data_IF_066181171258
#
_entry.id   IF_066181171258
#
_cell.length_a   1.000
_cell.length_b   1.000
_cell.length_c   1.000
_cell.angle_alpha   90.00
_cell.angle_beta   90.00
_cell.angle_gamma   90.00
#
_symmetry.space_group_name_H-M   'P 1'
#
loop_
_entity.id
_entity.type
_entity.pdbx_description
1 polymer ?
#
# COMPACT_ATOMS: atom_id res chain seq x y z
N UNK A 1 -3.63 -9.99 21.30
CA UNK A 1 -3.03 -10.82 20.44
C UNK A 1 -1.94 -10.78 20.12
N UNK A 2 -1.02 -10.69 20.41
CA UNK A 2 0.64 -10.52 19.70
C UNK A 2 1.49 -11.58 18.62
N UNK A 3 1.41 -10.54 17.47
CA UNK A 3 1.57 -11.49 16.28
C UNK A 3 3.16 -10.82 16.20
N UNK A 4 4.14 -12.18 15.67
CA UNK A 4 5.04 -11.89 15.71
C UNK A 4 5.66 -10.59 13.87
N UNK A 5 6.46 -10.19 14.52
CA UNK A 5 7.04 -9.04 13.18
C UNK A 5 7.69 -9.74 12.32
N UNK A 6 7.57 -10.24 11.29
CA UNK A 6 8.30 -10.26 10.06
C UNK A 6 8.44 -9.70 9.33
N UNK A 7 9.25 -8.82 8.96
CA UNK A 7 10.23 -7.80 8.15
C UNK A 7 9.83 -8.21 6.39
N UNK A 8 9.26 -6.78 6.12
CA UNK A 8 8.65 -6.73 4.66
C UNK A 8 9.80 -7.37 3.74
N UNK A 9 9.63 -8.90 3.23
CA UNK A 9 9.87 -9.74 2.74
C UNK A 9 11.20 -8.85 1.45
N UNK A 10 12.34 -9.56 1.27
CA UNK A 10 13.00 -8.86 0.13
C UNK A 10 12.74 -8.57 -1.39
N UNK A 11 11.39 -9.20 -1.36
CA UNK A 11 10.43 -8.77 -3.11
C UNK A 11 10.05 -7.52 -2.94
N UNK A 12 9.22 -6.94 -1.64
CA UNK A 12 8.89 -5.98 -1.55
C UNK A 12 9.93 -4.39 -1.81
N UNK A 13 11.12 -5.07 -1.29
CA UNK A 13 12.17 -3.58 -1.64
C UNK A 13 11.92 -3.46 -3.12
N UNK A 14 12.13 -4.52 -3.85
CA UNK A 14 12.42 -3.88 -5.11
C UNK A 14 11.44 -3.15 -5.95
N UNK A 15 10.21 -3.32 -5.25
CA UNK A 15 8.95 -2.41 -5.50
C UNK A 15 8.81 -0.92 -5.11
N UNK A 16 9.23 -0.77 -3.63
CA UNK A 16 9.20 0.45 -2.76
C UNK A 16 10.38 1.49 -3.28
N UNK A 17 11.58 0.49 -4.13
CA UNK A 17 13.04 1.94 -4.55
C UNK A 17 12.86 2.46 -6.07
N UNK A 18 11.63 1.71 -7.05
CA UNK A 18 11.01 2.62 -7.94
C UNK A 18 10.35 3.70 -7.69
N UNK A 19 11.19 5.27 -7.71
CA UNK A 19 10.79 6.03 -7.62
C UNK A 19 10.33 6.21 -9.18
N UNK A 20 9.03 6.83 -9.31
CA UNK A 20 8.45 7.35 -10.62
C UNK A 20 7.06 6.27 -11.12
N UNK A 21 6.03 6.01 -10.89
CA UNK A 21 4.43 5.88 -11.23
C UNK A 21 4.70 6.80 -12.95
N UNK A 22 4.09 5.83 -13.79
CA UNK A 22 3.52 7.10 -14.90
C UNK A 22 2.71 7.41 -15.08
N UNK A 23 2.24 8.67 -16.01
CA UNK A 23 1.53 9.15 -16.31
C UNK A 23 -0.02 9.21 -15.63
N UNK A 24 -0.50 7.70 -15.93
CA UNK A 24 -1.61 7.20 -15.82
C UNK A 24 -1.73 6.65 -14.46
N UNK A 25 -0.54 6.03 -13.79
CA UNK A 25 -0.53 6.02 -12.44
C UNK A 25 -0.92 7.32 -11.56
N UNK A 26 0.18 8.67 -12.08
CA UNK A 26 0.19 9.60 -11.27
C UNK A 26 -1.72 10.16 -11.56
N UNK A 27 -1.75 10.17 -12.56
CA UNK A 27 -3.67 10.93 -12.63
C UNK A 27 -4.64 9.62 -11.97
N UNK A 28 -4.15 8.54 -11.56
CA UNK A 28 -5.18 7.91 -10.87
C UNK A 28 -4.91 8.30 -9.45
N UNK A 29 -3.75 8.45 -8.66
CA UNK A 29 -3.19 8.98 -7.63
C UNK A 29 -4.29 10.07 -6.93
N UNK A 30 -3.86 10.88 -8.06
CA UNK A 30 -4.74 12.19 -7.86
C UNK A 30 -6.35 12.07 -8.05
N UNK A 31 -6.85 11.84 -8.74
CA UNK A 31 -8.58 11.11 -8.81
C UNK A 31 -8.86 10.30 -7.17
N UNK A 32 -8.11 9.80 -6.68
CA UNK A 32 -8.04 8.94 -5.80
C UNK A 32 -7.62 9.46 -4.68
N UNK A 33 -7.15 10.86 -4.44
CA UNK A 33 -7.01 11.74 -3.61
C UNK A 33 -7.95 12.88 -3.39
N UNK A 34 -8.89 13.21 -4.54
CA UNK A 34 -10.18 13.86 -4.52
C UNK A 34 -11.53 12.83 -3.64
N UNK A 35 -11.07 12.01 -4.07
CA UNK A 35 -12.19 10.37 -4.01
C UNK A 35 -12.14 10.69 -2.13
N UNK A 36 -11.27 10.56 -1.50
CA UNK A 36 -11.06 10.39 -0.54
C UNK A 36 -11.21 11.98 0.16
N UNK A 37 -10.87 12.82 -0.11
CA UNK A 37 -11.13 14.25 0.50
C UNK A 37 -13.03 14.58 0.08
N UNK A 38 -13.36 13.96 -0.69
CA UNK A 38 -14.85 14.07 -0.53
C UNK A 38 -15.79 12.98 0.36
N UNK A 39 -15.30 11.64 0.58
CA UNK A 39 -15.71 10.63 1.16
C UNK A 39 -15.20 10.88 2.63
N UNK A 40 -14.49 11.63 3.33
CA UNK A 40 -14.06 11.76 4.43
C UNK A 40 -15.34 10.94 5.40
N UNK A 41 -14.18 9.84 6.36
CA UNK A 41 -14.77 8.83 7.28
C UNK A 41 -15.09 7.70 6.85
N UNK A 42 -14.82 6.79 5.49
CA UNK A 42 -14.66 5.90 4.62
C UNK A 42 -13.52 5.05 5.53
N UNK A 43 -13.73 3.38 5.01
CA UNK A 43 -13.00 3.15 5.37
C UNK A 43 -11.70 2.71 4.24
N UNK A 44 -11.56 3.65 3.83
CA UNK A 44 -10.43 3.21 2.61
C UNK A 44 -9.05 3.51 3.39
N UNK A 45 -8.03 3.25 2.31
CA UNK A 45 -6.65 3.32 2.98
C UNK A 45 -6.09 4.84 2.56
N UNK A 46 -5.79 5.84 3.18
CA UNK A 46 -5.22 7.22 2.53
C UNK A 46 -4.11 7.35 3.19
N UNK A 47 -3.36 8.88 3.08
CA UNK A 47 -2.06 9.14 3.22
C UNK A 47 -2.16 9.44 5.24
N UNK A 48 -0.89 8.68 5.51
CA UNK A 48 -1.18 8.34 6.96
C UNK A 48 -1.47 7.22 6.88
N UNK A 49 -2.20 6.46 6.82
CA UNK A 49 -2.92 5.07 7.32
C UNK A 49 -1.70 4.12 7.42
N UNK A 50 -2.15 3.21 8.41
CA UNK A 50 -1.53 1.91 8.90
C UNK A 50 -1.65 1.03 8.04
N UNK A 51 -1.57 0.09 7.53
CA UNK A 51 -2.49 -1.12 6.19
C UNK A 51 -1.58 -2.06 7.01
N UNK A 52 -2.60 -3.25 6.93
CA UNK A 52 -1.94 -4.55 6.74
C UNK A 52 -2.50 -5.29 6.01
N UNK A 53 -1.02 -6.07 5.88
CA UNK A 53 -1.43 -6.91 4.57
C UNK A 53 -1.36 -8.46 4.77
N UNK A 54 -1.65 -9.81 3.90
CA UNK A 54 -0.88 -10.91 4.18
C UNK A 54 -0.31 -10.93 2.61
N UNK A 55 0.41 -11.25 2.51
CA UNK A 55 1.29 -11.73 1.12
C UNK A 55 0.99 -13.00 1.08
N UNK A 56 0.34 -13.16 -0.22
CA UNK A 56 -0.70 -14.96 -0.30
C UNK A 56 0.03 -15.48 -0.77
N UNK A 57 1.39 -14.99 -1.37
CA UNK A 57 2.35 -16.37 -1.71
C UNK A 57 3.40 -16.48 0.07
N UNK A 58 3.42 -16.22 0.52
CA UNK A 58 4.40 -16.91 2.12
C UNK A 58 3.44 -16.76 3.27
N UNK A 59 2.02 -16.18 3.06
CA UNK A 59 1.24 -16.43 4.33
C UNK A 59 2.08 -15.52 5.35
N UNK A 60 2.59 -14.43 4.98
CA UNK A 60 3.29 -13.79 6.16
C UNK A 60 2.49 -12.10 5.82
N UNK A 61 2.34 -11.87 7.32
CA UNK A 61 1.43 -10.45 7.55
C UNK A 61 2.84 -9.23 7.24
N UNK A 62 2.22 -8.48 7.03
CA UNK A 62 3.14 -6.81 6.63
C UNK A 62 2.68 -5.96 6.97
N UNK A 63 3.10 -4.65 8.08
CA UNK A 63 2.52 -4.19 8.03
C UNK A 63 3.58 -2.51 7.87
N UNK A 64 2.64 -1.79 7.04
CA UNK A 64 3.06 -0.18 6.19
C UNK A 64 1.98 0.76 6.35
N UNK A 65 2.87 1.89 6.34
CA UNK A 65 2.50 3.30 6.49
C UNK A 65 2.62 3.82 5.22
N UNK A 66 1.08 4.60 4.45
CA UNK A 66 1.17 5.00 3.37
C UNK A 66 1.44 6.47 3.32
N UNK A 67 2.36 7.06 2.88
CA UNK A 67 3.22 8.57 2.93
C UNK A 67 2.69 8.96 1.61
N UNK A 68 3.45 10.22 1.39
CA UNK A 68 3.98 10.41 0.32
C UNK A 68 5.47 10.81 -0.08
N UNK A 69 6.23 10.48 0.50
CA UNK A 69 7.34 10.55 0.74
C UNK A 69 8.12 9.05 1.64
N UNK A 70 8.50 8.33 1.20
CA UNK A 70 9.25 7.17 1.91
C UNK A 70 10.70 8.06 2.96
N UNK A 71 10.60 7.55 4.09
CA UNK A 71 11.54 7.86 4.82
C UNK A 71 11.95 6.48 5.36
N UNK A 72 11.22 6.03 6.05
CA UNK A 72 11.60 4.69 6.56
C UNK A 72 11.05 3.32 5.91
N UNK A 73 11.28 2.08 6.59
CA UNK A 73 11.96 0.70 5.89
C UNK A 73 10.07 0.39 5.49
N UNK A 74 9.42 0.44 6.64
CA UNK A 74 8.13 0.76 7.19
C UNK A 74 7.30 1.24 6.40
N UNK A 75 7.53 2.24 5.73
CA UNK A 75 6.24 3.13 4.72
C UNK A 75 6.59 3.14 3.52
N UNK A 76 5.50 3.30 2.82
CA UNK A 76 5.43 3.24 1.44
C UNK A 76 5.15 4.22 1.01
N UNK A 77 5.40 4.74 -0.03
CA UNK A 77 4.95 6.43 -0.91
C UNK A 77 3.78 6.07 -1.73
N UNK A 78 2.66 6.85 -1.83
CA UNK A 78 1.47 6.82 -2.38
C UNK A 78 1.91 6.76 -4.10
N UNK A 79 2.89 7.34 -3.94
CA UNK A 79 3.94 7.34 -6.32
C UNK A 79 5.05 6.55 -6.16
N UNK A 80 4.69 5.13 -5.62
CA UNK A 80 5.36 3.64 -6.12
C UNK A 80 4.20 3.13 -6.29
N UNK A 81 4.66 2.06 -7.45
CA UNK A 81 3.56 0.95 -7.71
C UNK A 81 3.05 0.20 -6.89
N UNK A 82 3.31 0.09 -5.85
CA UNK A 82 2.77 -0.19 -4.55
C UNK A 82 1.48 0.84 -3.98
N UNK A 83 2.12 1.87 -3.21
CA UNK A 83 1.08 2.77 -2.61
C UNK A 83 0.15 3.22 -3.63
N UNK A 84 0.28 3.28 -4.73
CA UNK A 84 -0.42 3.95 -6.06
C UNK A 84 -1.99 3.25 -5.85
N UNK A 85 -1.48 2.07 -6.19
CA UNK A 85 -2.55 0.49 -5.71
C UNK A 85 -3.31 0.50 -4.62
N UNK A 86 -3.00 0.74 -3.61
CA UNK A 86 -2.93 0.84 -2.24
C UNK A 86 -4.03 2.37 -1.51
N UNK A 87 -3.94 3.49 -2.27
CA UNK A 87 -3.89 4.42 -1.91
C UNK A 87 -5.80 4.10 -2.42
N UNK A 88 -6.57 4.63 -2.06
CA UNK A 88 -8.07 4.74 -1.40
C UNK A 88 -8.32 3.00 -1.44
N UNK A 89 -7.73 1.58 -1.52
CA UNK A 89 -8.41 0.75 -1.28
C UNK A 89 -9.00 0.77 0.25
N UNK A 90 -9.88 -0.63 -0.07
CA UNK A 90 -10.44 -1.09 1.32
C UNK A 90 -10.03 -2.34 1.69
N UNK A 91 -10.18 -3.00 3.41
CA UNK A 91 -9.89 -4.18 3.41
C UNK A 91 -10.70 -5.16 2.75
N UNK A 92 -9.70 -6.32 2.25
CA UNK A 92 -10.48 -7.40 1.78
C UNK A 92 -10.26 -7.24 -0.25
N UNK A 93 -9.61 -5.78 -0.17
CA UNK A 93 -8.96 -5.94 -1.85
C UNK A 93 -7.58 -6.66 -1.81
N UNK A 94 -7.62 -7.15 -2.50
CA UNK A 94 -6.48 -7.85 -3.42
C UNK A 94 -5.33 -6.94 -4.39
N UNK A 95 -4.22 -6.43 -3.97
CA UNK A 95 -3.69 -5.82 -4.51
C UNK A 95 -2.00 -6.54 -5.48
N UNK A 96 -2.08 -6.29 -6.76
CA UNK A 96 -0.85 -6.33 -7.30
C UNK A 96 -0.15 -5.52 -8.16
N UNK A 97 1.49 -5.22 -7.23
CA UNK A 97 1.90 -4.48 -7.48
C UNK A 97 2.85 -4.49 -8.80
N UNK A 98 2.70 -3.89 -9.82
CA UNK A 98 3.25 -4.10 -11.30
C UNK A 98 4.93 -4.12 -10.91
N UNK A 99 5.45 -4.74 -11.92
CA UNK A 99 7.06 -4.69 -11.50
C UNK A 99 7.50 -5.75 -10.65
N UNK A 100 6.58 -6.28 -9.49
CA UNK A 100 7.42 -7.51 -8.89
C UNK A 100 6.86 -8.70 -9.39
N UNK A 101 7.79 -9.68 -9.60
CA UNK A 101 7.63 -10.71 -9.98
C UNK A 101 6.53 -11.78 -10.39
N UNK A 102 6.19 -12.58 -11.62
CA UNK A 102 4.83 -12.67 -11.68
C UNK A 102 4.11 -13.30 -10.24
N UNK A 103 2.97 -13.08 -10.76
CA UNK A 103 1.44 -13.57 -9.60
C UNK A 103 1.90 -13.23 -7.85
N UNK A 104 2.83 -11.89 -7.75
CA UNK A 104 2.73 -11.65 -6.35
C UNK A 104 1.61 -10.56 -6.23
N UNK A 105 1.11 -11.03 -5.06
CA UNK A 105 -0.32 -10.30 -5.06
C UNK A 105 -0.50 -10.19 -3.33
N UNK A 106 -0.82 -8.80 -3.02
CA UNK A 106 -1.52 -8.66 -1.26
C UNK A 106 -2.72 -8.45 -1.34
N UNK A 107 -3.10 -9.28 0.04
CA UNK A 107 -4.26 -9.15 0.65
C UNK A 107 -4.53 -8.15 1.72
N UNK A 108 -5.22 -6.84 1.11
CA UNK A 108 -5.25 -5.75 2.38
C UNK A 108 -6.38 -6.80 3.26
N UNK A 109 -5.62 -6.63 4.73
CA UNK A 109 -6.48 -7.22 5.87
C UNK A 109 -7.07 -6.85 6.41
N UNK A 110 -6.70 -5.18 7.02
CA UNK A 110 -6.93 -4.27 7.58
C UNK A 110 -6.71 -2.51 7.30
N UNK A 111 -7.65 -1.55 7.24
CA UNK A 111 -6.90 -0.15 7.00
C UNK A 111 -7.08 0.59 8.71
N UNK A 112 -6.01 0.44 9.59
CA UNK A 112 -6.23 1.87 10.31
C UNK A 112 -5.83 3.31 10.19
N UNK A 113 -7.22 4.44 10.04
CA UNK A 113 -6.78 5.38 9.66
C UNK A 113 -5.44 6.33 10.13
N UNK A 114 -5.27 7.56 9.55
CA UNK A 114 -4.09 8.39 9.98
C UNK A 114 -4.71 9.08 11.29
N UNK A 115 -4.42 8.96 12.17
CA UNK A 115 -4.42 10.00 13.81
C UNK A 115 -3.59 11.34 13.17
#
# INVERSE_FOLDING_TARGET
MVFAMVGAGPRLRGAADSWMIGPHELASVIGKLELLAREAGCERAGLGSVLELLDLQTQELVRLRLTERRLRRDEVSIFSPLGARLLAARAGDVVSPRGVGRGYRLLLVAVAPAQ
#
